data_IF_703671495409
#
_entry.id   IF_703671495409
#
_cell.length_a   1.000
_cell.length_b   1.000
_cell.length_c   1.000
_cell.angle_alpha   90.00
_cell.angle_beta   90.00
_cell.angle_gamma   90.00
#
_symmetry.space_group_name_H-M   'P 1'
#
loop_
_entity.id
_entity.type
_entity.pdbx_description
1 polymer ?
#
# COMPACT_ATOMS: atom_id res chain seq x y z
N UNK A 1 -5.54 -6.90 19.25
CA UNK A 1 -4.30 -6.16 20.17
C UNK A 1 -4.84 -4.89 20.38
N UNK A 2 -5.13 -4.58 21.55
CA UNK A 2 -5.22 -2.84 21.74
C UNK A 2 -3.87 -2.66 21.87
N UNK A 3 -4.02 -1.55 21.12
CA UNK A 3 -2.75 -0.47 20.72
C UNK A 3 -2.22 0.34 22.37
N UNK A 4 -0.98 -0.30 22.65
CA UNK A 4 -0.79 0.18 23.90
C UNK A 4 0.31 1.49 24.38
N UNK A 5 1.01 2.26 22.97
CA UNK A 5 1.50 3.42 23.21
C UNK A 5 2.03 3.79 21.18
N UNK A 6 2.50 4.98 21.42
CA UNK A 6 2.72 5.35 20.29
C UNK A 6 3.80 4.56 18.95
N UNK A 7 4.92 3.95 19.52
CA UNK A 7 5.31 3.09 18.69
C UNK A 7 4.97 1.66 18.76
N UNK A 8 3.83 1.48 18.82
CA UNK A 8 3.04 0.07 18.53
C UNK A 8 2.05 0.79 17.28
N UNK A 9 1.82 2.09 17.85
CA UNK A 9 0.98 2.58 16.66
C UNK A 9 1.53 2.65 15.31
N UNK A 10 2.82 3.44 15.61
CA UNK A 10 3.98 3.42 14.12
C UNK A 10 4.28 2.15 13.62
N UNK A 11 4.71 1.11 14.46
CA UNK A 11 4.82 -0.49 14.03
C UNK A 11 3.51 -0.60 12.90
N UNK A 12 2.26 -1.08 13.37
CA UNK A 12 1.54 -1.19 12.83
C UNK A 12 1.00 -0.36 11.39
N UNK A 13 1.07 0.61 11.39
CA UNK A 13 1.02 1.64 10.06
C UNK A 13 2.44 1.12 9.39
N UNK A 14 3.32 1.12 9.59
CA UNK A 14 4.73 0.61 8.69
C UNK A 14 4.25 -0.44 8.27
N UNK A 15 3.79 -1.63 9.18
CA UNK A 15 3.72 -2.98 8.46
C UNK A 15 2.28 -2.87 7.52
N UNK A 16 1.30 -2.31 7.49
CA UNK A 16 -0.13 -1.69 6.79
C UNK A 16 0.71 -1.35 5.43
N UNK A 17 1.61 -0.24 5.62
CA UNK A 17 1.89 0.63 4.27
C UNK A 17 3.16 -0.54 3.56
N UNK A 18 4.00 -1.59 4.11
CA UNK A 18 4.28 -2.92 3.97
C UNK A 18 3.83 -3.17 2.83
N UNK A 19 2.23 -3.39 3.40
CA UNK A 19 1.94 -4.63 2.61
C UNK A 19 0.64 -3.99 1.23
N UNK A 20 0.52 -2.63 1.71
CA UNK A 20 0.40 -1.51 0.47
C UNK A 20 1.03 -1.61 -1.01
N UNK A 21 2.69 -1.16 -0.44
CA UNK A 21 3.60 -1.71 -1.21
C UNK A 21 4.06 -2.79 -2.23
N UNK A 22 3.99 -4.22 -1.34
CA UNK A 22 3.45 -5.12 -1.89
C UNK A 22 2.90 -5.63 -2.95
N UNK A 23 1.51 -5.05 -2.67
CA UNK A 23 0.55 -4.94 -3.40
C UNK A 23 0.52 -4.67 -4.50
N UNK A 24 0.60 -3.43 -4.26
CA UNK A 24 1.40 -2.28 -6.00
C UNK A 24 2.37 -3.18 -6.75
N UNK A 25 3.17 -3.53 -6.12
CA UNK A 25 4.20 -3.93 -6.68
C UNK A 25 3.83 -5.72 -7.60
N UNK A 26 2.98 -6.18 -6.85
CA UNK A 26 2.73 -7.84 -7.93
C UNK A 26 1.55 -7.57 -8.60
N UNK A 27 0.74 -6.03 -8.49
CA UNK A 27 -0.08 -5.63 -9.56
C UNK A 27 0.77 -5.05 -10.88
N UNK A 28 2.08 -4.71 -10.55
CA UNK A 28 2.56 -3.88 -11.34
C UNK A 28 3.24 -5.28 -12.21
N UNK A 29 4.06 -6.06 -11.47
CA UNK A 29 4.05 -7.41 -11.95
C UNK A 29 3.14 -8.17 -13.13
N UNK A 30 2.22 -8.60 -12.50
CA UNK A 30 1.35 -8.94 -13.15
C UNK A 30 0.44 -8.16 -14.60
N UNK A 31 0.59 -6.87 -14.10
CA UNK A 31 0.52 -5.93 -15.57
C UNK A 31 1.14 -5.93 -16.90
N UNK A 32 3.00 -6.10 -16.64
CA UNK A 32 3.74 -6.42 -17.47
C UNK A 32 4.06 -7.40 -17.71
N UNK A 33 3.12 -8.63 -17.09
CA UNK A 33 3.01 -10.36 -17.60
C UNK A 33 2.25 -10.25 -19.25
N UNK A 34 3.46 -10.87 -19.69
CA UNK A 34 3.01 -10.99 -21.49
C UNK A 34 2.05 -12.08 -21.47
N UNK A 35 1.87 -13.17 -20.27
CA UNK A 35 0.47 -14.35 -20.67
C UNK A 35 -0.37 -13.41 -20.34
N UNK A 36 -0.55 -12.06 -19.71
CA UNK A 36 -2.12 -11.57 -19.55
C UNK A 36 -2.43 -10.49 -20.92
N UNK A 37 -2.64 -11.61 -21.58
CA UNK A 37 -3.02 -10.63 -23.35
C UNK A 37 -4.25 -9.32 -23.14
N UNK A 38 -5.40 -9.70 -22.05
CA UNK A 38 -6.76 -9.36 -22.36
C UNK A 38 -6.19 -7.80 -21.72
N UNK A 39 -6.15 -6.52 -22.87
CA UNK A 39 -5.88 -5.04 -22.26
C UNK A 39 -7.18 -4.69 -21.10
N UNK A 40 -7.83 -4.97 -20.91
CA UNK A 40 -9.29 -4.21 -19.92
C UNK A 40 -8.03 -5.37 -18.72
N UNK A 41 -8.41 -6.49 -18.74
CA UNK A 41 -7.69 -7.00 -17.02
C UNK A 41 -6.37 -6.09 -16.72
N UNK A 42 -5.45 -5.89 -18.30
CA UNK A 42 -4.26 -4.83 -17.70
C UNK A 42 -4.92 -3.68 -17.21
N UNK A 43 -5.86 -3.25 -17.56
CA UNK A 43 -6.28 -1.58 -17.14
C UNK A 43 -6.34 -1.89 -15.73
N UNK A 44 -7.00 -3.03 -15.63
CA UNK A 44 -7.51 -3.39 -13.88
C UNK A 44 -6.13 -2.89 -13.24
N UNK A 45 -5.51 -4.73 -13.13
CA UNK A 45 -4.46 -4.25 -12.34
C UNK A 45 -3.48 -3.13 -12.48
N UNK A 46 -3.28 -2.54 -13.33
CA UNK A 46 -2.66 -1.13 -13.41
C UNK A 46 -3.32 -0.23 -12.65
N UNK A 47 -4.89 -0.12 -12.41
CA UNK A 47 -5.30 0.75 -11.64
C UNK A 47 -5.14 0.17 -10.61
N UNK A 48 -5.85 -0.90 -9.83
CA UNK A 48 -5.61 -1.00 -8.47
C UNK A 48 -4.19 -1.02 -7.98
N UNK A 49 -3.22 -0.89 -8.78
CA UNK A 49 -1.69 -0.82 -7.82
C UNK A 49 -1.78 0.81 -8.34
N UNK A 50 -2.40 1.94 -8.79
CA UNK A 50 -2.57 3.10 -8.07
C UNK A 50 -3.63 3.32 -7.04
N UNK A 51 -4.36 2.58 -6.70
CA UNK A 51 -4.72 2.50 -5.44
C UNK A 51 -4.31 2.31 -3.96
N UNK A 52 -3.58 1.38 -4.32
CA UNK A 52 -2.59 0.45 -3.19
C UNK A 52 -1.30 1.37 -3.04
N UNK A 53 -1.12 2.21 -4.63
CA UNK A 53 -0.17 3.66 -3.96
C UNK A 53 -0.74 4.71 -3.32
N UNK A 54 -1.54 5.04 -3.54
CA UNK A 54 -2.09 5.97 -2.48
C UNK A 54 -2.44 5.43 -1.48
N UNK A 55 -3.22 4.58 -1.38
CA UNK A 55 -2.85 4.06 0.14
C UNK A 55 -1.78 3.82 0.68
N UNK A 56 -0.38 3.63 0.62
CA UNK A 56 0.87 3.83 0.75
C UNK A 56 1.30 5.44 1.26
N UNK A 57 0.69 6.32 0.06
CA UNK A 57 1.21 7.83 0.29
C UNK A 57 0.16 8.35 1.75
N UNK A 58 -1.05 8.02 2.25
CA UNK A 58 -2.03 7.98 3.06
C UNK A 58 -1.58 7.27 4.36
N UNK A 59 -0.95 6.27 4.32
CA UNK A 59 -0.30 5.59 5.75
C UNK A 59 0.41 6.50 6.16
N UNK A 60 1.36 6.92 5.29
CA UNK A 60 3.00 7.91 5.28
C UNK A 60 2.26 8.99 6.02
N UNK A 61 1.48 9.51 5.32
CA UNK A 61 0.80 10.81 6.29
C UNK A 61 0.39 10.66 7.40
N UNK A 62 -0.36 9.63 8.10
CA UNK A 62 -0.85 8.99 9.59
C UNK A 62 0.05 8.94 10.32
N UNK A 63 1.34 7.86 9.88
CA UNK A 63 2.67 8.19 10.47
C UNK A 63 3.30 9.41 11.23
N UNK A 64 3.12 10.35 9.91
CA UNK A 64 4.13 11.47 10.40
C UNK A 64 3.15 12.43 10.95
N UNK A 65 2.19 12.56 10.89
CA UNK A 65 1.01 13.01 12.25
C UNK A 65 0.87 12.78 13.62
N UNK A 66 0.84 11.16 13.74
CA UNK A 66 0.90 10.33 15.13
C UNK A 66 2.70 11.08 15.22
N UNK A 67 3.36 10.85 14.66
CA UNK A 67 5.37 10.85 15.01
C UNK A 67 5.46 12.51 15.43
N UNK A 68 4.62 13.52 15.24
CA UNK A 68 4.67 14.85 15.23
C UNK A 68 4.01 15.16 16.57
N UNK A 69 2.79 14.72 16.55
CA UNK A 69 1.27 15.04 17.25
C UNK A 69 1.51 14.24 18.80
N UNK A 70 1.44 12.74 18.79
CA UNK A 70 1.13 11.64 19.92
C UNK A 70 2.93 12.34 20.41
#
# INVERSE_FOLDING_TARGET
MAVKNKEELIRGFNQMKALEKEAENFYLQVFSDDRVESGEVKTVFKRIAGDENRHTEIVQKIINIISNVL
#
